data_IF_822912075809
#
_entry.id   IF_822912075809
#
_cell.length_a   1.000
_cell.length_b   1.000
_cell.length_c   1.000
_cell.angle_alpha   90.00
_cell.angle_beta   90.00
_cell.angle_gamma   90.00
#
_symmetry.space_group_name_H-M   'P 1'
#
loop_
_entity.id
_entity.type
_entity.pdbx_description
1 polymer ?
#
# COMPACT_ATOMS: atom_id res chain seq x y z
N UNK A 1 -15.61 -0.66 12.69
CA UNK A 1 -15.77 -0.35 10.98
C UNK A 1 -15.56 -2.08 10.59
N UNK A 2 -16.54 -2.20 9.37
CA UNK A 2 -16.84 -3.50 9.35
C UNK A 2 -16.22 -3.61 7.52
N UNK A 3 -16.38 -5.16 6.84
CA UNK A 3 -16.37 -5.18 5.31
C UNK A 3 -17.85 -5.48 4.99
N UNK A 4 -18.41 -5.11 3.88
CA UNK A 4 -19.30 -5.40 3.52
C UNK A 4 -19.84 -5.05 1.85
N UNK A 5 -20.73 -6.21 1.15
CA UNK A 5 -21.30 -5.64 -0.14
C UNK A 5 -22.06 -4.64 -0.67
N UNK A 6 -22.89 -4.30 0.49
CA UNK A 6 -23.42 -3.21 0.19
C UNK A 6 -22.82 -1.71 0.29
N UNK A 7 -23.17 -1.11 -0.92
CA UNK A 7 -22.92 0.55 -0.52
C UNK A 7 -24.16 1.22 0.23
N UNK A 8 -23.51 1.52 0.49
CA UNK A 8 -23.83 3.30 1.53
C UNK A 8 -23.13 4.22 2.03
N UNK A 9 -23.78 5.28 2.36
CA UNK A 9 -23.35 6.82 1.64
C UNK A 9 -21.92 7.04 1.94
N UNK A 10 -21.56 6.10 3.45
CA UNK A 10 -20.00 6.27 3.54
C UNK A 10 -19.19 5.46 3.33
N UNK A 11 -19.73 3.98 2.65
CA UNK A 11 -18.68 2.76 2.22
C UNK A 11 -17.92 3.50 1.18
N UNK A 12 -16.49 3.15 1.32
CA UNK A 12 -15.13 3.32 0.22
C UNK A 12 -14.99 1.83 -0.24
N UNK A 13 -14.92 1.82 -1.48
CA UNK A 13 -14.57 0.65 -2.08
C UNK A 13 -13.24 0.72 -2.47
N UNK A 14 -12.93 -0.72 -1.89
CA UNK A 14 -11.73 -1.24 -1.33
C UNK A 14 -11.13 -2.29 -2.28
N UNK A 15 -11.85 -3.17 -2.68
CA UNK A 15 -12.22 -4.80 -3.91
C UNK A 15 -13.07 -4.98 -4.78
N UNK A 16 -12.43 -5.45 -5.46
CA UNK A 16 -13.51 -5.97 -6.43
C UNK A 16 -13.65 -6.89 -6.83
N UNK A 17 -14.19 -7.99 -6.83
CA UNK A 17 -14.60 -9.77 -7.68
C UNK A 17 -14.24 -9.72 -8.78
N UNK A 18 -13.53 -9.82 -9.39
CA UNK A 18 -12.77 -9.92 -11.00
C UNK A 18 -13.50 -10.49 -11.81
N UNK A 19 -13.77 -9.30 -13.27
CA UNK A 19 -15.05 -9.84 -13.99
C UNK A 19 -16.13 -9.81 -13.66
N UNK A 20 -16.35 -9.23 -12.62
CA UNK A 20 -18.12 -9.06 -11.64
C UNK A 20 -18.27 -7.38 -11.54
N UNK A 21 -19.28 -7.42 -11.18
CA UNK A 21 -20.04 -5.36 -11.10
C UNK A 21 -19.82 -5.82 -8.99
N UNK A 22 -19.40 -6.93 -8.95
CA UNK A 22 -19.63 -6.90 -6.95
C UNK A 22 -18.27 -5.99 -6.61
N UNK A 23 -18.37 -5.41 -5.79
CA UNK A 23 -17.45 -4.68 -4.74
C UNK A 23 -17.51 -4.66 -3.38
N UNK A 24 -16.38 -4.81 -2.71
CA UNK A 24 -16.30 -4.69 -1.49
C UNK A 24 -15.76 -3.27 -0.80
N UNK A 25 -16.92 -3.15 0.07
CA UNK A 25 -16.71 -2.07 0.71
C UNK A 25 -16.31 -1.92 2.14
N UNK A 26 -15.58 -0.97 2.34
CA UNK A 26 -15.02 -0.83 3.70
C UNK A 26 -16.23 0.83 4.46
N UNK A 27 -17.00 -0.24 5.50
CA UNK A 27 -17.26 0.92 6.11
C UNK A 27 -16.72 1.77 7.51
N UNK A 28 -16.42 3.11 7.59
CA UNK A 28 -15.82 3.49 8.67
C UNK A 28 -16.69 3.41 10.14
N UNK A 29 -16.18 3.44 11.11
CA UNK A 29 -17.21 3.63 12.39
C UNK A 29 -17.00 5.42 12.60
N UNK A 30 -18.40 5.43 12.45
CA UNK A 30 -18.74 6.81 12.89
C UNK A 30 -17.35 7.34 13.94
N UNK A 31 -16.84 8.44 13.77
CA UNK A 31 -16.21 9.21 14.80
C UNK A 31 -17.04 10.27 15.71
N UNK A 32 -17.50 9.22 16.99
CA UNK A 32 -17.58 10.56 17.65
C UNK A 32 -16.87 10.18 18.16
N UNK A 33 -15.83 11.56 18.19
CA UNK A 33 -14.98 11.75 19.16
C UNK A 33 -15.82 12.10 20.27
N UNK A 34 -15.76 11.25 21.41
CA UNK A 34 -15.85 11.35 22.64
C UNK A 34 -14.43 11.97 23.65
N UNK A 35 -14.82 13.48 23.89
CA UNK A 35 -13.78 14.28 24.65
C UNK A 35 -12.90 13.06 25.44
N UNK A 36 -11.55 13.57 25.62
CA UNK A 36 -11.35 12.31 26.25
C UNK A 36 -11.03 13.62 28.11
N UNK A 37 -11.65 12.65 28.85
CA UNK A 37 -11.65 13.44 30.04
C UNK A 37 -10.41 14.27 30.35
N UNK A 38 -10.41 15.11 30.93
CA UNK A 38 -8.79 15.99 31.56
C UNK A 38 -8.51 14.99 32.70
N UNK A 39 -7.86 13.82 32.25
CA UNK A 39 -7.05 12.92 33.50
C UNK A 39 -5.61 13.65 33.56
N UNK A 40 -5.51 13.50 35.04
CA UNK A 40 -4.32 14.27 35.49
C UNK A 40 -2.65 13.29 34.49
N UNK A 41 -2.10 14.10 33.52
CA UNK A 41 -1.32 13.91 32.93
C UNK A 41 -0.20 12.87 33.67
N UNK A 42 0.00 12.74 34.47
CA UNK A 42 0.99 12.52 35.78
C UNK A 42 0.44 11.20 36.29
N UNK A 43 -0.70 10.42 35.86
CA UNK A 43 -0.86 9.08 35.95
C UNK A 43 -1.51 8.43 35.16
N UNK A 44 -0.78 8.82 33.42
CA UNK A 44 -1.32 7.95 32.74
C UNK A 44 -0.72 6.52 32.75
N UNK A 45 -1.47 5.79 32.52
CA UNK A 45 -1.33 4.21 32.34
C UNK A 45 -1.63 3.79 30.65
N UNK A 46 -0.70 2.82 30.18
CA UNK A 46 -0.90 2.68 29.05
C UNK A 46 -1.41 1.47 28.68
N UNK A 47 -2.92 1.30 28.54
CA UNK A 47 -3.35 0.04 28.35
C UNK A 47 -3.30 -0.70 26.56
N UNK A 48 -2.71 -2.22 26.93
CA UNK A 48 -2.75 -3.30 25.79
C UNK A 48 -4.37 -2.76 24.85
N UNK A 49 -4.63 -2.20 23.78
CA UNK A 49 -5.72 -2.61 23.19
C UNK A 49 -6.21 -3.55 22.79
N UNK A 50 -5.18 -4.94 22.74
CA UNK A 50 -5.46 -6.08 22.47
C UNK A 50 -5.69 -6.92 23.84
N UNK A 51 -4.87 -6.67 24.48
CA UNK A 51 -5.41 -7.66 26.12
C UNK A 51 -5.80 -7.33 27.14
N UNK A 52 -6.18 -5.61 27.27
CA UNK A 52 -6.09 -4.92 27.94
C UNK A 52 -5.22 -4.44 29.46
N UNK A 53 -3.99 -5.30 28.86
CA UNK A 53 -3.12 -5.28 30.27
C UNK A 53 -2.78 -3.92 30.58
N UNK A 54 -2.36 -3.11 31.47
CA UNK A 54 -1.95 -1.91 31.31
C UNK A 54 -0.40 -2.37 32.04
N UNK A 55 0.43 -0.87 31.77
CA UNK A 55 1.82 -0.41 31.74
C UNK A 55 1.83 1.13 32.02
N UNK A 56 2.70 1.16 32.59
CA UNK A 56 3.06 2.40 33.65
C UNK A 56 3.88 3.36 32.61
N UNK A 57 4.62 2.91 31.50
CA UNK A 57 5.98 3.16 30.61
C UNK A 57 5.30 3.05 29.21
N UNK A 58 5.03 3.96 28.30
CA UNK A 58 5.05 3.52 26.78
C UNK A 58 5.97 2.62 26.25
N UNK A 59 7.05 2.71 26.70
CA UNK A 59 7.57 1.39 25.78
C UNK A 59 7.80 0.41 25.80
N UNK A 60 7.59 0.35 27.57
CA UNK A 60 7.08 -1.41 27.75
C UNK A 60 5.72 -1.91 27.23
N UNK A 61 4.83 -0.98 26.86
CA UNK A 61 3.61 -1.00 26.09
C UNK A 61 4.24 -1.26 24.48
N UNK A 62 4.67 -0.49 24.10
CA UNK A 62 5.45 -1.14 22.82
C UNK A 62 6.01 -2.24 22.56
N UNK A 63 6.92 -2.02 23.84
CA UNK A 63 7.18 -4.36 23.56
C UNK A 63 6.43 -4.81 23.70
N UNK A 64 5.97 -5.05 24.92
CA UNK A 64 4.40 -5.83 24.68
C UNK A 64 3.56 -6.08 23.53
N UNK A 65 3.09 -4.75 23.05
CA UNK A 65 2.70 -5.22 21.39
C UNK A 65 3.31 -5.64 20.63
N UNK A 66 4.67 -5.50 20.04
CA UNK A 66 5.42 -5.97 19.16
C UNK A 66 6.03 -7.35 19.28
N UNK A 67 5.91 -7.44 20.63
CA UNK A 67 6.67 -9.00 20.73
C UNK A 67 6.28 -10.29 21.87
N UNK A 68 5.08 -9.70 22.55
CA UNK A 68 4.84 -10.37 23.91
C UNK A 68 3.17 -10.38 23.81
N UNK A 69 2.81 -9.78 23.21
CA UNK A 69 1.09 -9.73 23.26
C UNK A 69 0.98 -11.10 22.27
N UNK A 70 0.33 -12.21 22.95
CA UNK A 70 -0.39 -13.15 22.30
C UNK A 70 -1.72 -12.86 21.53
N UNK A 71 -2.50 -11.80 21.95
CA UNK A 71 -4.02 -11.91 21.62
C UNK A 71 -3.73 -11.16 20.71
N UNK A 72 -2.96 -10.08 20.21
CA UNK A 72 -2.60 -9.34 19.01
C UNK A 72 -2.71 -10.27 17.62
N UNK A 73 -1.74 -11.35 17.70
CA UNK A 73 -2.08 -12.62 17.01
C UNK A 73 -3.01 -13.27 16.60
N UNK A 74 -3.99 -13.42 17.72
CA UNK A 74 -5.41 -14.16 17.52
C UNK A 74 -6.14 -12.97 16.81
N UNK A 75 -6.08 -11.68 17.40
CA UNK A 75 -6.56 -10.75 16.90
C UNK A 75 -6.58 -10.71 15.18
N UNK A 76 -5.95 -11.53 14.22
CA UNK A 76 -6.25 -11.32 12.74
C UNK A 76 -7.59 -12.48 12.33
N UNK A 77 -7.72 -13.42 13.55
CA UNK A 77 -9.03 -14.50 13.00
C UNK A 77 -9.89 -13.88 13.02
N UNK A 78 -10.25 -12.85 14.45
CA UNK A 78 -11.03 -12.06 14.69
C UNK A 78 -11.78 -11.05 13.63
N UNK A 79 -10.76 -10.57 13.44
CA UNK A 79 -11.08 -9.01 12.89
C UNK A 79 -12.08 -9.65 11.42
N UNK A 80 -13.06 -8.28 11.47
CA UNK A 80 -13.74 -8.38 9.84
C UNK A 80 -12.54 -8.50 8.53
N UNK A 81 -13.67 -9.69 7.91
CA UNK A 81 -12.93 -9.88 6.81
C UNK A 81 -13.89 -10.79 5.93
N UNK A 82 -13.57 -10.73 4.95
CA UNK A 82 -14.53 -11.47 3.71
C UNK A 82 -13.62 -12.60 2.94
N UNK A 83 -13.93 -13.37 2.68
CA UNK A 83 -13.39 -14.36 1.76
C UNK A 83 -13.72 -15.14 0.37
N UNK A 84 -13.54 -14.85 -0.75
CA UNK A 84 -14.29 -15.72 -2.13
C UNK A 84 -13.33 -16.44 -2.39
N UNK A 85 -13.92 -17.73 -3.19
CA UNK A 85 -13.13 -18.65 -4.26
C UNK A 85 -12.79 -18.18 -5.26
N UNK A 86 -13.34 -16.43 -5.75
CA UNK A 86 -13.45 -15.64 -6.85
C UNK A 86 -12.33 -15.44 -6.64
N UNK A 87 -11.23 -14.50 -7.80
CA UNK A 87 -9.82 -13.37 -7.91
C UNK A 87 -10.63 -11.87 -7.01
N UNK A 88 -9.84 -11.79 -6.76
CA UNK A 88 -10.32 -10.19 -5.82
C UNK A 88 -9.17 -9.49 -6.76
N UNK A 89 -9.54 -7.79 -6.82
CA UNK A 89 -9.04 -6.52 -7.58
C UNK A 89 -8.43 -6.04 -6.53
N UNK A 90 -7.79 -5.12 -5.96
CA UNK A 90 -7.76 -4.25 -5.04
C UNK A 90 -8.11 -2.91 -5.52
N UNK A 91 -8.84 -1.86 -5.47
CA UNK A 91 -9.77 -0.64 -6.08
C UNK A 91 -8.68 0.12 -5.81
N UNK A 92 -8.44 1.29 -6.12
CA UNK A 92 -7.55 2.54 -6.05
C UNK A 92 -8.58 3.57 -5.59
N UNK A 93 -7.96 3.88 -4.27
CA UNK A 93 -8.41 4.94 -3.78
C UNK A 93 -9.23 6.52 -4.48
N UNK A 94 -10.17 7.26 -3.85
CA UNK A 94 -10.15 8.42 -4.51
C UNK A 94 -9.08 9.50 -4.02
N UNK A 95 -8.33 9.19 -2.73
CA UNK A 95 -7.40 9.89 -2.19
C UNK A 95 -5.96 9.89 -2.70
N UNK A 96 -5.07 10.76 -2.32
CA UNK A 96 -4.02 10.48 -2.91
C UNK A 96 -3.57 9.08 -2.16
N UNK A 97 -2.86 8.28 -3.24
CA UNK A 97 -1.45 6.89 -2.90
C UNK A 97 -0.53 7.05 -3.01
N UNK A 98 0.12 6.57 -2.49
CA UNK A 98 1.80 5.80 -2.54
C UNK A 98 1.65 3.85 -2.55
N UNK A 99 1.71 3.75 -3.66
CA UNK A 99 2.06 2.64 -3.88
C UNK A 99 3.70 1.80 -3.96
N UNK A 100 3.89 1.21 -3.11
CA UNK A 100 5.02 0.73 -3.27
C UNK A 100 4.99 -1.09 -3.27
N UNK A 101 5.44 -0.97 -4.95
CA UNK A 101 5.34 -2.55 -5.44
C UNK A 101 6.83 -3.13 -5.27
N UNK A 102 6.78 -4.43 -4.58
CA UNK A 102 8.58 -4.85 -4.33
C UNK A 102 8.28 -6.68 -5.19
N UNK A 103 8.92 -7.14 -5.51
CA UNK A 103 9.20 -8.62 -6.06
C UNK A 103 10.14 -8.40 -7.15
N UNK A 104 10.50 -9.70 -7.41
CA UNK A 104 11.94 -10.07 -7.82
C UNK A 104 11.53 -10.29 -9.55
N UNK A 105 12.16 -10.23 -10.36
CA UNK A 105 11.27 -10.67 -12.39
C UNK A 105 10.95 -11.87 -12.04
N UNK A 106 9.66 -11.62 -13.10
CA UNK A 106 8.61 -12.69 -13.16
C UNK A 106 7.63 -12.66 -11.91
N UNK A 107 7.47 -12.38 -10.48
CA UNK A 107 6.59 -12.27 -9.71
C UNK A 107 5.38 -11.93 -10.03
N UNK A 108 5.07 -10.62 -10.84
CA UNK A 108 3.92 -10.82 -11.00
C UNK A 108 3.63 -8.44 -11.03
N UNK A 109 5.19 -8.41 -11.17
CA UNK A 109 4.42 -6.69 -10.47
C UNK A 109 3.82 -5.95 -11.90
N UNK A 110 4.15 -6.35 -12.95
CA UNK A 110 3.72 -5.32 -14.00
C UNK A 110 2.18 -6.02 -14.25
N UNK A 111 1.74 -7.55 -14.24
CA UNK A 111 0.38 -7.80 -14.11
C UNK A 111 -0.62 -6.45 -13.19
N UNK A 112 0.06 -6.84 -11.43
CA UNK A 112 -0.73 -6.54 -10.60
C UNK A 112 -0.74 -4.77 -11.43
N UNK A 113 0.44 -4.12 -11.77
CA UNK A 113 0.19 -2.30 -11.74
C UNK A 113 -0.56 -2.12 -12.89
N UNK A 114 -0.77 -3.09 -14.03
CA UNK A 114 -2.11 -2.91 -15.24
C UNK A 114 -3.56 -3.04 -15.03
N UNK A 115 -3.47 -4.52 -13.93
CA UNK A 115 -4.57 -4.60 -13.50
C UNK A 115 -4.49 -2.96 -12.72
N UNK A 116 -4.09 -1.93 -11.57
CA UNK A 116 -4.37 -1.50 -10.60
C UNK A 116 -4.61 -0.03 -11.97
N UNK A 117 -4.07 0.05 -12.76
CA UNK A 117 -4.40 1.13 -13.89
C UNK A 117 -5.71 0.96 -14.36
N UNK A 118 -6.08 -0.41 -15.12
CA UNK A 118 -7.18 -0.26 -15.39
C UNK A 118 -8.29 0.08 -14.82
N UNK A 119 -8.76 -0.24 -13.51
CA UNK A 119 -9.57 0.18 -12.43
C UNK A 119 -9.53 1.72 -11.86
N UNK A 120 -8.07 2.35 -12.13
CA UNK A 120 -7.98 3.46 -11.60
C UNK A 120 -8.80 4.78 -12.78
N UNK A 121 -8.18 4.10 -13.93
CA UNK A 121 -8.87 4.40 -15.23
C UNK A 121 -10.51 4.90 -15.58
N UNK A 122 -10.67 3.19 -15.23
CA UNK A 122 -12.48 3.38 -14.98
C UNK A 122 -13.32 3.75 -14.03
N UNK A 123 -12.75 3.76 -12.73
CA UNK A 123 -13.12 4.40 -11.86
C UNK A 123 -13.05 6.81 -11.56
N UNK A 124 -11.63 6.74 -12.19
CA UNK A 124 -11.14 8.17 -12.35
C UNK A 124 -11.08 8.82 -13.54
N UNK A 125 -11.22 8.33 -14.50
CA UNK A 125 -10.62 9.00 -15.99
C UNK A 125 -9.89 9.96 -15.90
N UNK A 126 -8.75 10.00 -15.32
CA UNK A 126 -7.60 10.44 -15.21
C UNK A 126 -6.66 9.80 -16.00
N UNK A 127 -5.21 11.36 -15.77
CA UNK A 127 -4.05 10.57 -17.06
C UNK A 127 -3.65 9.09 -16.62
N UNK A 128 -2.52 8.30 -16.99
CA UNK A 128 -1.34 7.88 -16.56
C UNK A 128 -0.05 7.78 -17.13
N UNK A 129 0.62 8.36 -16.45
CA UNK A 129 2.10 8.55 -17.15
C UNK A 129 3.18 7.74 -16.45
N UNK A 130 4.43 6.93 -17.58
CA UNK A 130 4.86 5.71 -17.06
C UNK A 130 6.23 5.94 -16.89
N UNK A 131 7.20 6.19 -16.36
CA UNK A 131 8.63 6.34 -16.88
C UNK A 131 8.94 4.58 -16.56
N UNK A 132 9.54 4.63 -17.78
CA UNK A 132 10.13 2.68 -17.82
C UNK A 132 11.05 2.39 -18.74
N UNK A 133 12.15 1.38 -18.53
CA UNK A 133 13.28 1.69 -19.47
C UNK A 133 12.52 0.59 -20.19
N UNK A 134 11.48 -0.24 -20.45
CA UNK A 134 11.03 -1.70 -21.08
C UNK A 134 10.06 -1.20 -21.93
N UNK A 135 10.13 -0.38 -23.10
CA UNK A 135 9.11 -0.25 -24.15
C UNK A 135 9.05 -1.50 -24.69
N UNK A 136 9.19 -2.34 -24.94
CA UNK A 136 8.72 -3.42 -25.41
C UNK A 136 8.30 -4.44 -24.27
N UNK A 137 7.90 -4.55 -23.28
CA UNK A 137 7.57 -5.58 -22.08
C UNK A 137 6.19 -5.97 -22.95
N UNK A 138 6.08 -7.03 -23.27
CA UNK A 138 4.96 -7.86 -23.99
C UNK A 138 3.55 -7.64 -23.10
N UNK A 139 3.78 -7.38 -21.44
CA UNK A 139 2.79 -7.68 -20.50
C UNK A 139 2.25 -6.07 -20.50
N UNK A 140 2.83 -4.89 -21.39
CA UNK A 140 2.09 -3.78 -21.76
C UNK A 140 1.61 -3.43 -22.83
N UNK A 141 1.61 -4.18 -24.02
CA UNK A 141 1.58 -4.55 -25.22
C UNK A 141 -0.23 -3.99 -25.96
N UNK A 142 -0.85 -4.70 -24.68
CA UNK A 142 -2.49 -4.63 -24.89
C UNK A 142 -2.97 -3.24 -23.96
N UNK A 143 -1.82 -2.76 -23.17
CA UNK A 143 -2.05 -1.46 -22.46
C UNK A 143 -1.69 -0.03 -22.98
N UNK A 144 -1.13 0.23 -24.18
CA UNK A 144 -0.75 1.15 -24.29
C UNK A 144 -1.54 2.41 -24.43
N UNK A 145 -2.77 2.45 -24.90
CA UNK A 145 -4.04 3.23 -24.36
C UNK A 145 -4.00 3.68 -23.52
N UNK A 146 -3.59 2.75 -22.03
CA UNK A 146 -4.07 3.15 -20.85
C UNK A 146 -2.60 4.30 -19.95
N UNK A 147 -1.76 4.27 -20.64
CA UNK A 147 -0.10 4.59 -20.17
C UNK A 147 0.19 5.63 -21.20
N UNK A 148 0.68 6.79 -20.68
CA UNK A 148 1.84 7.60 -21.72
C UNK A 148 2.70 7.04 -20.79
N UNK A 149 3.62 6.29 -21.79
CA UNK A 149 4.66 6.05 -21.45
C UNK A 149 5.74 6.65 -21.73
N UNK A 150 6.60 7.36 -20.89
CA UNK A 150 7.99 8.01 -20.83
C UNK A 150 9.44 7.13 -20.52
N UNK A 151 9.87 7.23 -21.69
CA UNK A 151 11.04 5.84 -21.85
C UNK A 151 12.36 6.84 -21.05
N UNK A 152 13.15 5.79 -20.15
CA UNK A 152 13.97 6.35 -19.21
C UNK A 152 15.23 6.51 -20.09
N UNK A 153 15.49 7.75 -20.52
CA UNK A 153 17.16 8.20 -21.29
C UNK A 153 17.87 9.42 -20.86
N UNK A 154 18.87 9.96 -21.40
CA UNK A 154 19.21 11.08 -20.60
C UNK A 154 18.08 12.35 -21.55
N UNK A 155 17.59 12.46 -22.45
CA UNK A 155 16.50 13.24 -23.22
C UNK A 155 15.48 13.95 -21.96
N UNK A 156 15.36 13.19 -21.36
CA UNK A 156 14.30 13.47 -19.68
C UNK A 156 15.23 14.89 -18.58
N UNK A 157 16.83 14.86 -19.26
CA UNK A 157 16.90 15.97 -18.18
C UNK A 157 17.07 17.52 -19.57
N UNK A 158 16.86 16.92 -20.80
CA UNK A 158 17.15 18.51 -21.61
C UNK A 158 15.51 19.24 -21.48
N UNK A 159 14.30 18.57 -21.29
CA UNK A 159 13.33 18.85 -21.02
C UNK A 159 12.93 18.34 -20.03
N UNK A 160 12.86 18.96 -18.82
CA UNK A 160 12.52 18.87 -17.34
C UNK A 160 10.98 18.74 -17.44
N UNK A 161 10.58 18.07 -16.17
CA UNK A 161 9.12 18.37 -16.18
C UNK A 161 8.33 19.02 -15.07
N UNK A 162 7.34 20.02 -15.30
CA UNK A 162 6.46 20.65 -13.78
C UNK A 162 5.80 19.36 -12.83
N UNK A 163 5.88 19.89 -11.52
CA UNK A 163 5.22 19.20 -10.66
C UNK A 163 3.23 19.19 -11.16
N UNK A 164 2.89 20.85 -11.70
CA UNK A 164 1.83 20.66 -12.99
C UNK A 164 0.93 19.96 -13.72
N UNK A 165 2.61 19.30 -14.40
CA UNK A 165 2.23 18.56 -15.29
C UNK A 165 1.69 17.18 -14.97
N UNK A 166 1.51 17.08 -13.60
CA UNK A 166 1.38 15.86 -13.18
C UNK A 166 -0.14 15.59 -12.44
N UNK A 167 -0.58 16.73 -12.18
CA UNK A 167 -2.06 17.40 -11.70
C UNK A 167 -2.99 16.07 -12.11
N UNK A 168 -3.80 15.75 -11.33
CA UNK A 168 -4.78 14.75 -11.42
C UNK A 168 -4.27 13.53 -12.07
N UNK A 169 -3.54 13.08 -11.99
CA UNK A 169 -2.39 12.04 -12.50
C UNK A 169 -1.80 10.71 -11.89
N UNK A 170 -1.55 9.83 -12.13
CA UNK A 170 -1.07 8.78 -11.66
C UNK A 170 0.06 8.54 -12.57
N UNK A 171 1.01 8.44 -11.09
CA UNK A 171 2.91 8.37 -11.78
C UNK A 171 3.14 7.40 -11.58
N UNK A 172 3.60 6.70 -12.63
CA UNK A 172 4.17 5.04 -12.50
C UNK A 172 5.75 5.59 -12.50
N UNK A 173 6.56 5.08 -11.69
CA UNK A 173 8.01 5.18 -11.58
C UNK A 173 8.68 3.15 -11.48
N UNK A 174 8.95 2.81 -12.60
CA UNK A 174 9.00 1.41 -13.32
C UNK A 174 10.21 0.60 -12.77
N UNK A 175 11.01 0.29 -11.85
CA UNK A 175 12.59 0.26 -11.91
C UNK A 175 13.32 0.83 -12.17
N UNK A 176 13.18 2.24 -11.55
CA UNK A 176 14.26 3.32 -11.95
C UNK A 176 15.74 3.09 -11.46
N UNK A 177 15.67 2.14 -10.47
CA UNK A 177 17.00 1.85 -9.92
C UNK A 177 17.83 1.08 -10.63
N UNK A 178 17.31 0.58 -12.05
CA UNK A 178 17.67 -0.36 -12.88
C UNK A 178 18.75 0.44 -14.02
N UNK A 179 18.11 1.51 -13.88
CA UNK A 179 19.01 2.87 -15.10
C UNK A 179 19.98 2.46 -14.91
N UNK A 180 20.81 2.75 -16.29
CA UNK A 180 21.91 2.73 -16.73
C UNK A 180 22.52 4.18 -16.50
N UNK A 181 21.65 5.30 -16.25
CA UNK A 181 21.92 6.69 -16.48
C UNK A 181 21.82 7.59 -14.77
N UNK A 182 22.92 7.55 -13.78
CA UNK A 182 23.05 8.07 -13.09
C UNK A 182 22.52 9.30 -12.49
N UNK A 183 22.59 10.51 -13.67
CA UNK A 183 22.28 11.86 -13.40
C UNK A 183 20.22 11.98 -13.60
N UNK A 184 20.24 10.94 -14.82
CA UNK A 184 18.38 10.74 -14.95
C UNK A 184 17.76 10.61 -13.70
N UNK A 185 18.12 8.87 -13.06
CA UNK A 185 18.04 8.12 -11.74
C UNK A 185 17.86 9.23 -10.85
N UNK A 186 18.67 10.07 -10.66
CA UNK A 186 18.61 10.79 -9.57
C UNK A 186 17.92 11.96 -9.66
N UNK A 187 17.82 12.34 -10.86
CA UNK A 187 16.49 13.43 -11.13
C UNK A 187 15.04 13.30 -10.80
N UNK A 188 15.22 11.66 -11.14
CA UNK A 188 13.57 10.77 -11.32
C UNK A 188 13.51 10.65 -9.79
N UNK A 189 13.99 10.25 -8.83
CA UNK A 189 14.40 10.37 -7.35
C UNK A 189 13.33 11.66 -7.05
N UNK A 190 14.15 12.82 -7.23
CA UNK A 190 13.84 13.90 -6.80
C UNK A 190 12.45 14.19 -7.29
N UNK A 191 12.17 14.44 -8.50
CA UNK A 191 10.91 14.45 -9.32
C UNK A 191 9.71 13.23 -8.10
N UNK A 192 10.47 12.43 -7.99
CA UNK A 192 9.31 11.24 -7.17
C UNK A 192 8.95 11.55 -6.04
N UNK A 193 9.55 12.06 -5.40
CA UNK A 193 9.77 12.51 -4.00
C UNK A 193 9.18 13.73 -3.63
N UNK A 194 9.11 14.66 -4.60
CA UNK A 194 8.26 15.88 -4.66
C UNK A 194 7.01 15.42 -5.05
N UNK A 195 6.59 14.69 -6.15
CA UNK A 195 5.45 14.03 -6.25
C UNK A 195 4.40 13.58 -5.03
N UNK A 196 5.04 12.65 -4.35
CA UNK A 196 4.82 11.92 -3.07
C UNK A 196 4.44 12.88 -2.59
N UNK A 197 5.09 14.21 -1.95
CA UNK A 197 5.08 15.16 -0.52
C UNK A 197 3.67 16.02 -1.13
N UNK A 198 3.33 16.22 -2.26
CA UNK A 198 2.89 17.26 -2.78
C UNK A 198 1.73 16.28 -3.11
N UNK A 199 1.41 15.35 -3.82
CA UNK A 199 0.37 14.33 -4.27
C UNK A 199 -1.20 15.14 -3.78
N UNK A 200 -0.94 14.92 -2.28
CA UNK A 200 -2.19 15.36 -1.09
C UNK A 200 -3.07 16.73 -2.33
N UNK A 201 -1.88 17.53 -2.52
CA UNK A 201 -2.72 18.50 -3.12
C UNK A 201 -3.32 18.75 -4.46
N UNK A 202 -2.85 17.89 -5.26
CA UNK A 202 -2.63 18.08 -6.77
C UNK A 202 -3.11 16.38 -7.80
N UNK A 203 -3.93 16.07 -6.05
CA UNK A 203 -4.79 14.94 -6.89
C UNK A 203 -3.72 13.75 -7.69
N UNK A 204 -2.85 13.45 -7.37
CA UNK A 204 -1.57 13.25 -7.84
C UNK A 204 -1.22 11.60 -7.29
N UNK A 205 -1.41 10.42 -7.55
CA UNK A 205 -0.78 9.11 -6.87
C UNK A 205 0.37 8.87 -7.86
N UNK A 206 0.93 8.04 -7.00
CA UNK A 206 2.61 7.30 -7.22
C UNK A 206 2.17 5.36 -7.17
N UNK A 207 2.92 5.31 -8.49
CA UNK A 207 3.49 3.82 -7.89
C UNK A 207 4.59 3.70 -8.16
N UNK A 208 5.69 3.06 -7.39
CA UNK A 208 7.41 2.65 -7.53
C UNK A 208 7.25 1.16 -7.49
N UNK A 209 7.55 0.75 -8.57
CA UNK A 209 8.19 -0.83 -8.65
C UNK A 209 9.59 -0.76 -8.43
N UNK A 210 10.22 -1.92 -7.26
CA UNK A 210 11.40 -2.61 -7.08
C UNK A 210 11.28 -4.04 -7.39
N UNK A 211 12.73 -4.16 -7.50
CA UNK A 211 13.25 -6.17 -7.80
C UNK A 211 13.18 -6.44 -6.38
N UNK A 212 13.03 -5.32 -5.33
CA UNK A 212 13.14 -6.29 -3.68
C UNK A 212 13.24 -5.27 -2.53
N UNK A 213 13.29 -5.48 -1.00
CA UNK A 213 13.23 -4.25 -0.25
C UNK A 213 14.38 -4.18 -0.08
N UNK A 214 15.47 -4.95 -0.16
CA UNK A 214 16.93 -4.50 0.68
C UNK A 214 16.78 -2.91 0.83
N UNK A 215 17.44 -2.60 2.20
CA UNK A 215 17.30 -1.60 3.00
C UNK A 215 18.04 -0.41 2.37
N UNK A 216 18.12 0.20 1.39
CA UNK A 216 19.32 1.38 1.35
C UNK A 216 17.99 2.53 1.52
N UNK A 217 18.83 3.27 1.71
CA UNK A 217 18.89 4.80 1.95
C UNK A 217 16.95 5.38 1.42
N UNK A 218 17.26 5.05 0.02
CA UNK A 218 16.11 5.40 -0.98
C UNK A 218 14.84 4.53 -0.82
N UNK A 219 15.08 3.19 -0.73
CA UNK A 219 14.36 2.05 -0.18
C UNK A 219 13.82 2.39 0.91
N UNK A 220 14.54 2.91 1.96
CA UNK A 220 13.88 3.36 3.47
C UNK A 220 12.68 4.27 3.56
N UNK A 221 13.27 5.93 2.49
CA UNK A 221 12.65 6.39 2.55
C UNK A 221 10.62 6.51 1.55
N UNK A 222 11.00 5.49 0.57
CA UNK A 222 9.91 5.15 0.15
C UNK A 222 9.42 4.31 1.31
N UNK A 223 9.48 3.42 1.80
CA UNK A 223 8.82 2.61 2.97
C UNK A 223 8.25 3.44 4.29
N UNK A 224 8.98 4.33 4.19
CA UNK A 224 8.20 5.80 5.63
C UNK A 224 7.11 6.22 4.54
N UNK A 225 7.16 6.80 3.30
CA UNK A 225 6.22 7.41 2.80
C UNK A 225 5.06 6.66 2.39
N UNK A 226 5.08 5.75 2.07
CA UNK A 226 3.79 4.34 1.28
C UNK A 226 2.60 4.10 1.70
N UNK A 227 1.60 4.56 1.14
CA UNK A 227 0.14 3.89 1.88
C UNK A 227 0.02 2.68 1.55
N UNK A 228 0.54 2.10 0.79
CA UNK A 228 0.46 1.05 0.68
C UNK A 228 1.24 0.35 -0.10
N UNK A 229 1.59 -1.07 0.75
CA UNK A 229 2.62 -1.96 -0.09
C UNK A 229 2.00 -3.19 -0.45
N UNK A 230 2.88 -3.72 -1.89
CA UNK A 230 2.35 -4.95 -2.18
C UNK A 230 3.26 -5.66 -2.44
N UNK A 231 3.34 -6.41 -2.07
CA UNK A 231 4.65 -7.73 -1.85
C UNK A 231 4.26 -8.93 -2.61
N UNK A 232 5.14 -10.23 -2.93
CA UNK A 232 4.68 -11.38 -3.61
C UNK A 232 5.11 -12.50 -2.83
N UNK A 233 4.35 -12.98 -1.59
CA UNK A 233 4.74 -13.73 -0.60
C UNK A 233 6.05 -14.99 -1.06
N UNK A 234 5.03 -15.66 -2.71
CA UNK A 234 5.57 -16.96 -2.89
C UNK A 234 7.21 -16.86 -3.86
N UNK A 235 7.73 -15.50 -4.18
CA UNK A 235 8.30 -15.24 -5.10
C UNK A 235 9.23 -14.16 -4.24
N UNK A 236 9.11 -13.90 -3.30
CA UNK A 236 10.32 -12.35 -2.47
C UNK A 236 10.95 -13.21 -1.40
N UNK A 237 12.16 -12.42 -1.44
CA UNK A 237 12.45 -12.58 -0.05
C UNK A 237 11.94 -12.83 1.76
N UNK A 238 11.56 -14.02 2.45
CA UNK A 238 11.30 -14.69 3.55
C UNK A 238 11.87 -13.26 4.38
N UNK A 239 13.19 -13.15 4.41
CA UNK A 239 13.98 -12.64 5.26
C UNK A 239 13.66 -10.31 5.16
N UNK A 240 13.13 -10.39 4.00
CA UNK A 240 13.43 -8.87 3.75
C UNK A 240 11.64 -8.73 4.04
N UNK A 241 10.48 -9.46 3.05
CA UNK A 241 9.58 -9.14 3.42
C UNK A 241 8.94 -9.05 5.03
N UNK A 242 9.37 -9.81 5.71
CA UNK A 242 9.19 -10.24 7.45
C UNK A 242 9.96 -8.83 7.73
N UNK A 243 11.11 -8.33 7.75
CA UNK A 243 11.22 -7.18 8.01
C UNK A 243 10.77 -5.97 7.69
N UNK A 244 10.23 -5.66 6.69
CA UNK A 244 9.48 -4.86 6.07
C UNK A 244 8.23 -4.93 6.82
N UNK A 245 7.31 -5.61 6.62
CA UNK A 245 6.16 -6.29 7.68
C UNK A 245 6.25 -5.50 8.83
N UNK A 246 7.35 -6.01 9.26
CA UNK A 246 7.34 -5.41 10.74
C UNK A 246 7.49 -4.20 11.55
N UNK A 247 8.82 -3.42 10.97
CA UNK A 247 9.28 -2.10 10.88
C UNK A 247 8.47 -0.89 10.26
N UNK A 248 7.53 -1.51 9.18
CA UNK A 248 6.93 -0.34 8.51
C UNK A 248 5.79 -0.23 8.33
N UNK A 249 5.03 -1.58 8.87
CA UNK A 249 3.70 -1.57 9.01
C UNK A 249 3.03 -2.20 10.36
N UNK A 250 4.16 -2.59 10.83
CA UNK A 250 3.65 -2.70 12.85
C UNK A 250 3.61 -4.17 12.79
N UNK A 251 3.73 -5.17 12.24
CA UNK A 251 3.00 -6.49 12.40
C UNK A 251 3.43 -6.98 13.34
N UNK A 252 3.31 -8.28 14.18
CA UNK A 252 3.64 -8.51 15.02
C UNK A 252 4.26 -10.05 14.10
N UNK A 253 5.11 -10.48 14.72
CA UNK A 253 5.69 -12.40 14.23
C UNK A 253 4.24 -13.15 13.12
N UNK A 254 3.44 -13.37 14.39
CA UNK A 254 2.28 -14.01 13.96
C UNK A 254 1.66 -13.87 12.55
N UNK A 255 1.24 -12.02 12.95
CA UNK A 255 0.66 -11.52 11.85
C UNK A 255 1.88 -11.48 10.06
N UNK A 256 2.63 -11.64 10.52
CA UNK A 256 3.97 -11.66 9.08
C UNK A 256 4.14 -13.20 8.96
N UNK A 257 3.79 -14.09 9.88
CA UNK A 257 3.87 -15.35 8.87
C UNK A 257 2.67 -16.00 8.69
N UNK A 258 1.56 -15.15 9.23
CA UNK A 258 -0.12 -15.22 8.34
C UNK A 258 0.33 -14.31 7.26
N UNK A 259 0.90 -14.13 7.02
CA UNK A 259 0.98 -12.82 5.61
C UNK A 259 1.22 -13.60 4.71
N UNK A 260 2.62 -14.28 4.90
CA UNK A 260 3.43 -15.04 4.08
C UNK A 260 2.33 -16.01 3.79
N UNK A 261 1.97 -16.94 4.08
CA UNK A 261 1.54 -18.26 4.20
C UNK A 261 -0.17 -18.04 3.29
N UNK A 262 -0.54 -16.47 2.92
CA UNK A 262 -1.65 -16.69 2.05
C UNK A 262 -1.74 -17.14 0.78
N UNK A 263 -2.75 -18.03 0.60
CA UNK A 263 -2.69 -18.72 -0.48
C UNK A 263 -2.65 -17.24 -1.53
N UNK A 264 -1.74 -16.63 -1.93
CA UNK A 264 -2.05 -15.36 -2.84
C UNK A 264 -0.50 -15.52 -3.82
N UNK A 265 -0.62 -14.89 -5.14
CA UNK A 265 0.74 -14.65 -6.06
C UNK A 265 1.19 -13.17 -5.12
N UNK A 266 0.11 -12.26 -5.20
CA UNK A 266 0.37 -10.87 -4.10
C UNK A 266 -0.60 -10.44 -3.17
N UNK A 267 -0.14 -9.72 -2.42
CA UNK A 267 -0.58 -9.39 -0.98
C UNK A 267 -0.24 -7.81 -0.81
N UNK A 268 -1.28 -6.88 -1.23
CA UNK A 268 -1.52 -5.44 -0.30
C UNK A 268 -2.07 -5.10 0.57
N UNK A 269 -1.15 -4.27 1.61
CA UNK A 269 -1.18 -4.17 2.51
C UNK A 269 -1.36 -2.68 2.86
N UNK A 270 -2.37 -2.04 3.02
CA UNK A 270 -2.98 -0.44 3.31
C UNK A 270 -2.76 0.07 4.87
N UNK A 271 -1.56 0.84 4.46
CA UNK A 271 -1.07 1.05 6.29
C UNK A 271 -2.04 2.02 6.51
N UNK A 272 -2.80 3.16 6.22
CA UNK A 272 -3.58 4.10 6.50
C UNK A 272 -4.42 3.94 7.40
N UNK A 273 -4.75 4.02 8.52
CA UNK A 273 -5.88 3.76 9.33
C UNK A 273 -7.32 4.16 8.50
N UNK A 274 -8.04 2.95 8.80
CA UNK A 274 -8.03 1.88 8.90
C UNK A 274 -7.03 0.76 8.50
N UNK A 275 -6.99 0.24 8.70
CA UNK A 275 -5.40 -0.40 8.08
C UNK A 275 -6.18 -1.64 7.88
N UNK A 276 -5.46 -2.35 6.58
CA UNK A 276 -6.40 -3.97 5.71
C UNK A 276 -5.71 -3.87 4.60
N UNK A 277 -5.58 -5.96 5.04
CA UNK A 277 -5.00 -6.33 3.91
C UNK A 277 -5.56 -6.99 2.44
N UNK A 278 -5.35 -6.67 1.36
CA UNK A 278 -5.98 -7.14 0.56
C UNK A 278 -5.04 -8.38 -0.47
N UNK A 279 -5.90 -9.74 -0.91
CA UNK A 279 -5.31 -10.48 -1.68
C UNK A 279 -5.81 -11.38 -2.56
N UNK A 280 -5.40 -12.29 -3.00
CA UNK A 280 -6.30 -12.56 -4.16
C UNK A 280 -7.52 -13.23 -3.97
N UNK A 281 -7.68 -13.89 -2.81
CA UNK A 281 -9.03 -14.30 -2.42
C UNK A 281 -9.48 -13.71 -1.19
N UNK A 282 -9.55 -12.67 -0.91
CA UNK A 282 -9.87 -12.01 0.33
C UNK A 282 -9.00 -10.42 0.82
N UNK A 283 -10.06 -10.37 2.41
CA UNK A 283 -9.54 -8.49 2.19
C UNK A 283 -9.83 -8.86 4.14
N UNK A 284 -8.70 -8.51 4.86
CA UNK A 284 -9.21 -8.42 6.36
C UNK A 284 -8.44 -6.88 6.64
N UNK A 285 -9.43 -6.46 8.24
CA UNK A 285 -9.22 -5.46 8.62
C UNK A 285 -8.06 -6.10 9.73
N UNK A 286 -7.29 -5.09 10.00
CA UNK A 286 -6.20 -5.44 10.62
C UNK A 286 -6.10 -5.18 12.36
N UNK A 287 -6.41 -3.81 12.67
CA UNK A 287 -6.68 -3.35 13.67
C UNK A 287 -8.20 -2.34 13.87
N UNK A 288 -9.39 -3.05 13.49
CA UNK A 288 -9.95 -2.52 13.57
C UNK A 288 -11.05 -1.89 15.19
N UNK A 289 -10.42 -2.56 16.43
CA UNK A 289 -10.97 -2.14 17.24
C UNK A 289 -10.12 -1.15 17.97
N UNK A 290 -8.87 -1.01 17.49
CA UNK A 290 -8.26 -0.08 17.46
C UNK A 290 -8.49 1.86 17.34
N UNK A 291 -9.50 1.57 16.03
CA UNK A 291 -9.84 2.72 15.62
C UNK A 291 -11.41 3.15 15.62
#
# INVERSE_FOLDING_TARGET
>A
MSLTYKETKNAIPVAKISKTPKIIYLLPKSNVFKPVPETNLYEATFSCPYCKKDFNKKQTLIYHISKVCLKKSHHMDTMPSIQTPELLVKLPLDAHEMLFISGPPNSGKTYYTKEYVRMYKQMFKRNVIMFTRNEHDETLKDTEKLFNIVMIDPSILVDRFHLEDFNNSLVIFDDIESSEYPKVTEYLYSLMNDLIRNGRHNNTSVIVTNHDLRAGTKTKNLLNLMTCLVIFPQSGSVYHIKNTLKLYCGFSNXQTNKILQLPSRWVAISREAPQYITYEHGIYMVNADVY
#
